data_IF_008433134292
#
_entry.id   IF_008433134292
#
_cell.length_a   1.000
_cell.length_b   1.000
_cell.length_c   1.000
_cell.angle_alpha   90.00
_cell.angle_beta   90.00
_cell.angle_gamma   90.00
#
_symmetry.space_group_name_H-M   'P 1'
#
loop_
_entity.id
_entity.type
_entity.pdbx_description
1 polymer ?
#
# COMPACT_ATOMS: atom_id res chain seq x y z
N UNK A 1 -7.78 20.89 -8.10
CA UNK A 1 -7.53 19.55 -6.87
C UNK A 1 -7.75 20.61 -5.41
N UNK A 2 -6.75 21.60 -5.47
CA UNK A 2 -6.48 22.51 -4.20
C UNK A 2 -8.08 23.03 -3.73
N UNK A 3 -8.83 23.03 -4.66
CA UNK A 3 -10.65 23.25 -3.95
C UNK A 3 -11.33 22.63 -3.16
N UNK A 4 -10.39 21.33 -3.05
CA UNK A 4 -11.39 20.07 -2.19
C UNK A 4 -10.30 20.04 -0.83
N UNK A 5 -8.86 20.54 -1.20
CA UNK A 5 -7.96 20.22 0.09
C UNK A 5 -8.62 21.47 1.44
N UNK A 6 -8.95 22.86 0.90
CA UNK A 6 -9.24 23.81 1.39
C UNK A 6 -11.39 23.43 2.23
N UNK A 7 -11.78 22.69 1.57
CA UNK A 7 -13.14 22.13 2.29
C UNK A 7 -13.03 21.31 3.13
N UNK A 8 -12.99 21.34 4.13
CA UNK A 8 -12.91 21.00 5.41
C UNK A 8 -13.43 20.95 7.16
N UNK A 9 -14.01 20.53 7.81
CA UNK A 9 -14.35 21.45 9.15
C UNK A 9 -13.84 21.01 10.07
N UNK A 10 -12.89 19.89 10.40
CA UNK A 10 -12.46 19.14 11.80
C UNK A 10 -11.17 18.90 11.23
N UNK A 11 -10.02 19.25 12.31
CA UNK A 11 -8.44 18.79 12.03
C UNK A 11 -8.77 17.72 13.16
N UNK A 12 -7.95 17.16 13.69
CA UNK A 12 -7.12 16.06 14.27
C UNK A 12 -6.04 15.60 14.05
N UNK A 13 -5.42 15.64 14.96
CA UNK A 13 -3.48 15.05 14.95
C UNK A 13 -3.54 13.45 15.69
N UNK A 14 -2.20 12.70 14.66
CA UNK A 14 -1.41 11.53 15.47
C UNK A 14 -0.56 11.27 15.41
N UNK A 15 0.31 10.60 16.16
CA UNK A 15 1.45 9.39 15.98
C UNK A 15 1.23 8.55 15.26
N UNK A 16 1.88 8.02 13.97
CA UNK A 16 1.69 6.90 13.17
C UNK A 16 2.95 6.50 12.64
N UNK A 17 3.62 5.26 12.91
CA UNK A 17 4.60 4.74 12.37
C UNK A 17 5.71 5.61 12.79
N UNK A 18 5.41 5.84 14.23
CA UNK A 18 6.67 6.96 14.66
C UNK A 18 6.92 8.65 14.38
N UNK A 19 5.95 8.35 12.96
CA UNK A 19 5.92 9.79 12.42
C UNK A 19 4.53 11.04 13.12
N UNK A 20 4.53 11.97 13.07
CA UNK A 20 3.23 13.21 13.37
C UNK A 20 3.18 13.67 12.61
N UNK A 21 0.91 13.55 12.84
CA UNK A 21 0.62 13.89 11.53
C UNK A 21 -0.57 15.16 12.32
N UNK A 22 -1.44 16.15 11.47
CA UNK A 22 -2.36 16.75 11.39
C UNK A 22 -3.02 16.05 10.15
N UNK A 23 -4.30 15.71 10.45
CA UNK A 23 -5.57 15.17 9.36
C UNK A 23 -6.94 16.00 9.36
N UNK A 24 -7.43 16.22 8.30
CA UNK A 24 -8.61 17.05 7.66
C UNK A 24 -9.76 15.70 7.96
N UNK A 25 -10.81 16.30 8.19
CA UNK A 25 -12.25 15.70 7.64
C UNK A 25 -12.47 15.28 6.16
N UNK A 26 -11.65 15.92 5.45
CA UNK A 26 -12.06 15.65 3.88
C UNK A 26 -10.57 14.49 3.68
N UNK A 27 -10.10 13.82 4.69
CA UNK A 27 -9.08 12.85 4.63
C UNK A 27 -7.60 12.86 3.40
N UNK A 28 -7.32 14.50 3.91
CA UNK A 28 -6.08 15.03 3.53
C UNK A 28 -4.84 14.93 5.00
N UNK A 29 -3.69 14.88 4.76
CA UNK A 29 -2.80 14.95 5.47
C UNK A 29 -1.81 15.61 5.98
N UNK A 30 -1.29 16.01 6.62
CA UNK A 30 0.24 17.04 7.06
C UNK A 30 0.92 16.25 7.70
N UNK A 31 2.43 15.97 7.35
CA UNK A 31 3.10 15.06 8.06
C UNK A 31 4.10 16.57 8.54
N UNK A 32 4.80 16.41 10.04
CA UNK A 32 5.45 17.58 10.74
C UNK A 32 7.03 16.72 10.02
N UNK A 33 7.68 17.91 9.78
CA UNK A 33 9.48 17.13 10.08
C UNK A 33 9.49 17.09 11.66
N UNK A 34 10.36 15.59 11.46
CA UNK A 34 10.51 15.48 12.70
C UNK A 34 12.31 16.55 13.25
N UNK A 35 12.19 16.68 14.19
CA UNK A 35 13.26 17.86 14.72
C UNK A 35 14.19 18.16 14.66
N UNK A 36 14.62 16.34 14.66
CA UNK A 36 16.43 16.30 14.06
C UNK A 36 16.66 15.68 12.98
N UNK A 37 16.00 15.99 12.14
CA UNK A 37 16.04 15.63 10.50
C UNK A 37 15.56 16.79 9.31
N UNK A 38 16.23 16.21 8.54
CA UNK A 38 16.03 16.81 7.09
C UNK A 38 14.31 17.14 6.91
N UNK A 39 13.78 18.49 6.79
CA UNK A 39 12.36 18.64 5.69
C UNK A 39 12.74 17.76 4.31
N UNK A 40 11.48 17.02 4.46
CA UNK A 40 11.46 16.08 2.76
C UNK A 40 10.47 16.55 2.31
N UNK A 41 10.46 16.72 1.18
CA UNK A 41 9.89 17.60 0.16
C UNK A 41 8.16 17.85 0.13
N UNK A 42 7.46 16.58 0.77
CA UNK A 42 6.36 16.55 1.34
C UNK A 42 5.87 16.76 3.05
N UNK A 43 6.76 17.39 3.90
CA UNK A 43 6.69 17.08 5.31
C UNK A 43 6.13 19.03 5.16
N UNK A 44 5.55 19.03 6.17
CA UNK A 44 4.62 20.39 6.62
C UNK A 44 4.14 21.20 5.34
N UNK A 45 2.94 20.19 4.51
CA UNK A 45 1.97 20.36 3.35
C UNK A 45 0.94 19.36 3.58
N UNK A 46 -0.38 20.09 3.58
CA UNK A 46 -1.69 19.61 3.36
C UNK A 46 -1.64 18.84 1.83
N UNK A 47 -1.64 17.19 1.86
CA UNK A 47 -2.03 16.56 0.03
C UNK A 47 -3.16 15.73 0.98
N UNK A 48 -3.49 14.72 -0.42
CA UNK A 48 -4.55 13.61 -0.59
C UNK A 48 -3.62 12.73 -0.15
N UNK A 49 -1.82 12.66 -0.37
CA UNK A 49 -1.20 12.14 -1.19
C UNK A 49 -1.00 11.48 -2.45
N UNK A 50 -0.13 10.53 -2.58
CA UNK A 50 0.30 10.05 -4.09
C UNK A 50 -0.19 8.71 -4.20
N UNK A 51 -0.80 8.70 -5.35
CA UNK A 51 -1.79 7.20 -5.92
C UNK A 51 -0.85 5.94 -6.50
N UNK A 52 -0.58 5.45 -5.23
CA UNK A 52 0.30 3.91 -5.81
C UNK A 52 -0.92 3.48 -6.78
N UNK A 53 -0.15 2.85 -8.17
CA UNK A 53 -1.15 2.40 -8.93
C UNK A 53 -1.37 0.91 -8.90
N UNK A 54 -0.58 0.38 -7.93
CA UNK A 54 -0.92 -1.13 -8.29
C UNK A 54 -1.69 -1.83 -6.71
N UNK A 55 -1.55 -0.90 -5.78
CA UNK A 55 -2.32 -1.05 -4.48
C UNK A 55 -4.17 -0.49 -4.74
N UNK A 56 -3.62 0.52 -4.84
CA UNK A 56 -5.01 1.68 -5.78
C UNK A 56 -5.30 2.59 -4.37
N UNK A 57 -4.18 2.62 -3.40
CA UNK A 57 -4.56 3.41 -1.71
C UNK A 57 -3.20 4.60 -2.89
N UNK A 58 -3.90 5.96 -1.86
CA UNK A 58 -3.26 7.20 -1.92
C UNK A 58 -1.92 7.13 -0.45
N UNK A 59 -0.70 7.41 -0.63
CA UNK A 59 0.48 7.12 0.18
C UNK A 59 1.05 8.26 0.25
N UNK A 60 1.60 8.58 1.40
CA UNK A 60 2.37 9.78 2.25
C UNK A 60 4.05 9.04 1.94
N UNK A 61 4.90 9.54 0.89
CA UNK A 61 6.23 8.87 1.17
C UNK A 61 6.38 7.63 2.06
N UNK A 62 5.71 6.17 1.18
CA UNK A 62 5.18 4.82 1.54
C UNK A 62 4.52 4.83 2.58
N UNK A 63 3.65 5.55 3.02
CA UNK A 63 2.39 5.29 4.10
C UNK A 63 1.32 5.71 3.91
N UNK A 64 0.11 4.31 3.56
CA UNK A 64 -1.01 4.33 3.27
C UNK A 64 -1.69 5.22 3.95
N UNK A 65 -2.43 6.86 3.45
CA UNK A 65 -3.50 7.79 4.12
C UNK A 65 -4.66 7.28 4.76
N UNK A 66 -5.08 6.25 4.24
CA UNK A 66 -6.19 5.74 5.02
C UNK A 66 -6.41 4.94 6.08
N UNK A 67 -5.34 4.49 6.51
CA UNK A 67 -4.86 4.48 7.83
C UNK A 67 -4.35 5.58 8.90
N UNK A 68 -3.40 6.39 8.19
CA UNK A 68 -3.10 7.75 8.84
C UNK A 68 -4.96 8.34 9.29
N UNK A 69 -5.42 8.37 8.16
CA UNK A 69 -6.83 8.68 8.78
C UNK A 69 -7.70 8.58 9.69
N UNK A 70 -7.92 7.20 10.03
CA UNK A 70 -8.70 6.13 10.26
C UNK A 70 -8.03 6.13 11.95
N UNK A 71 -6.70 6.03 11.75
CA UNK A 71 -5.56 6.34 13.53
C UNK A 71 -5.96 7.71 13.94
N UNK A 72 -5.88 8.81 13.33
CA UNK A 72 -6.54 10.02 14.22
C UNK A 72 -8.09 10.31 14.43
N UNK A 73 -8.81 9.30 13.52
CA UNK A 73 -9.77 9.81 14.10
C UNK A 73 -11.26 8.86 14.42
N UNK A 74 -10.53 7.75 14.46
CA UNK A 74 -11.06 6.53 15.10
C UNK A 74 -10.13 5.98 16.20
N UNK A 75 -8.83 6.14 15.81
CA UNK A 75 -7.88 5.42 16.82
C UNK A 75 -6.84 4.34 16.71
N UNK A 76 -6.10 4.09 17.47
CA UNK A 76 -5.82 2.77 17.25
C UNK A 76 -6.37 1.38 16.87
N UNK A 77 -6.43 0.18 15.83
CA UNK A 77 -7.04 -0.50 15.61
C UNK A 77 -7.31 -1.58 17.11
N UNK A 78 -8.58 -2.16 17.00
CA UNK A 78 -8.74 -2.72 18.41
C UNK A 78 -7.88 -4.09 18.73
N UNK A 79 -7.62 -4.62 17.39
CA UNK A 79 -6.33 -6.15 17.80
C UNK A 79 -5.79 -5.65 16.13
N UNK A 80 -4.31 -6.63 16.02
CA UNK A 80 -3.82 -6.42 15.42
C UNK A 80 -3.94 -7.52 13.71
N UNK A 81 -5.23 -7.80 13.84
CA UNK A 81 -6.18 -8.50 12.73
C UNK A 81 -6.81 -7.13 11.69
N UNK A 82 -7.06 -5.64 12.37
CA UNK A 82 -7.96 -5.19 12.20
C UNK A 82 -7.16 -4.35 10.73
N UNK A 83 -7.97 -4.59 9.81
CA UNK A 83 -7.51 -3.73 8.36
C UNK A 83 -8.57 -2.59 8.63
N UNK A 84 -8.22 -1.75 7.63
CA UNK A 84 -9.31 -0.31 7.18
C UNK A 84 -10.70 -1.15 5.97
N UNK A 85 -11.56 -1.21 6.17
CA UNK A 85 -12.04 -0.93 5.26
C UNK A 85 -13.03 0.29 4.54
N UNK A 86 -13.19 0.58 3.63
CA UNK A 86 -13.69 2.08 2.82
C UNK A 86 -15.00 1.16 2.56
N UNK A 87 -15.72 1.50 3.05
CA UNK A 87 -17.63 1.75 3.35
C UNK A 87 -18.44 1.44 2.08
N UNK A 88 -17.84 2.90 1.21
CA UNK A 88 -18.33 2.75 -0.26
C UNK A 88 -17.25 2.11 -1.80
N UNK A 89 -15.90 1.11 -1.30
CA UNK A 89 -15.28 0.38 -1.50
C UNK A 89 -14.09 1.26 -2.42
N UNK A 90 -13.96 2.58 -2.41
CA UNK A 90 -13.41 3.46 -3.11
C UNK A 90 -11.86 3.81 -2.43
N UNK A 91 -10.71 3.07 -2.83
CA UNK A 91 -9.51 3.21 -1.97
C UNK A 91 -9.04 4.75 -2.03
N UNK A 92 -9.47 5.95 -2.67
CA UNK A 92 -9.30 6.89 -2.84
C UNK A 92 -10.11 8.02 -1.80
N UNK A 93 -11.44 7.32 -1.65
CA UNK A 93 -12.26 8.01 -0.72
C UNK A 93 -11.96 8.07 0.98
N UNK A 94 -10.76 8.71 1.21
CA UNK A 94 -9.98 8.65 2.49
C UNK A 94 -11.02 9.64 3.66
N UNK A 95 -12.33 9.84 3.56
CA UNK A 95 -13.35 10.87 4.36
C UNK A 95 -13.16 9.77 5.70
N UNK A 96 -13.44 10.44 6.97
CA UNK A 96 -13.85 9.56 7.86
C UNK A 96 -14.81 8.41 8.14
N UNK A 97 -16.31 9.09 7.71
CA UNK A 97 -17.07 8.60 7.39
C UNK A 97 -17.17 7.53 6.37
N UNK A 98 -16.30 7.10 5.38
CA UNK A 98 -16.21 6.00 4.97
C UNK A 98 -14.88 5.00 4.86
N UNK A 99 -14.32 5.47 6.26
CA UNK A 99 -13.46 4.59 6.81
C UNK A 99 -13.69 3.87 8.15
N UNK A 100 -13.37 2.57 8.53
CA UNK A 100 -13.68 1.70 9.64
C UNK A 100 -12.70 0.89 10.11
N UNK A 101 -12.00 0.46 11.17
CA UNK A 101 -11.36 -0.94 11.71
C UNK A 101 -12.55 -2.28 11.50
N UNK A 102 -12.29 -2.86 10.52
CA UNK A 102 -13.03 -4.46 10.99
C UNK A 102 -11.54 -5.42 10.76
N UNK A 103 -12.29 -6.64 10.84
CA UNK A 103 -11.37 -7.91 10.34
C UNK A 103 -11.56 -8.38 8.80
N UNK A 104 -11.07 -8.98 8.56
CA UNK A 104 -11.32 -9.52 7.15
C UNK A 104 -12.77 -10.20 7.01
N UNK A 105 -13.19 -10.75 7.87
CA UNK A 105 -14.31 -11.77 8.07
C UNK A 105 -15.53 -10.61 8.33
N UNK A 106 -15.40 -9.49 9.36
CA UNK A 106 -16.59 -8.51 9.41
C UNK A 106 -16.61 -7.60 8.50
N UNK A 107 -15.41 -7.58 7.01
CA UNK A 107 -15.89 -6.70 5.86
C UNK A 107 -16.56 -7.82 4.87
N UNK A 108 -16.24 -8.88 4.96
CA UNK A 108 -17.51 -9.53 3.38
C UNK A 108 -18.76 -10.28 5.01
N UNK A 109 -18.69 -9.92 5.90
CA UNK A 109 -19.87 -10.01 6.62
C UNK A 109 -20.73 -8.70 6.93
N UNK A 110 -20.31 -7.61 6.86
CA UNK A 110 -20.98 -6.27 7.18
C UNK A 110 -20.58 -5.26 6.49
N UNK A 111 -20.10 -5.21 5.48
CA UNK A 111 -20.00 -4.67 4.00
C UNK A 111 -21.05 -4.98 2.78
N UNK A 112 -22.09 -4.53 2.87
CA UNK A 112 -22.86 -5.17 1.71
C UNK A 112 -22.71 -5.35 0.16
N UNK A 113 -21.34 -4.67 -0.51
CA UNK A 113 -21.25 -4.30 -1.41
C UNK A 113 -20.12 -5.00 -1.52
N UNK A 114 -18.77 -5.37 -0.71
CA UNK A 114 -18.52 -6.66 -0.94
C UNK A 114 -18.84 -7.75 -0.81
N UNK A 115 -20.10 -7.89 0.20
CA UNK A 115 -20.93 -9.23 0.01
C UNK A 115 -21.56 -9.50 -1.33
N UNK A 116 -22.08 -8.42 -2.40
CA UNK A 116 -23.00 -8.60 -3.29
C UNK A 116 -21.67 -9.13 -4.53
N UNK A 117 -20.66 -8.35 -4.38
CA UNK A 117 -19.30 -8.86 -5.07
C UNK A 117 -18.94 -10.46 -4.89
N UNK A 118 -18.72 -10.64 -4.17
CA UNK A 118 -18.68 -12.17 -3.15
C UNK A 118 -19.60 -13.17 -4.10
N UNK A 119 -21.04 -12.69 -3.46
CA UNK A 119 -22.13 -13.52 -4.39
C UNK A 119 -22.00 -13.59 -5.52
N UNK A 120 -21.75 -12.93 -6.34
CA UNK A 120 -21.81 -12.51 -8.29
C UNK A 120 -20.70 -13.53 -8.89
N UNK A 121 -19.74 -13.15 -7.85
CA UNK A 121 -18.37 -14.23 -7.90
C UNK A 121 -18.88 -15.88 -7.70
N UNK A 122 -19.25 -16.54 -6.81
CA UNK A 122 -19.10 -17.98 -5.90
C UNK A 122 -20.71 -18.21 -5.64
N UNK A 123 -21.62 -17.31 -5.88
CA UNK A 123 -23.27 -17.85 -5.92
C UNK A 123 -23.58 -17.26 -4.84
N UNK A 124 -22.72 -17.50 -3.23
CA UNK A 124 -23.27 -16.75 -2.28
C UNK A 124 -22.31 -16.88 -1.48
N UNK A 125 -21.84 -15.88 -0.42
CA UNK A 125 -21.08 -15.55 0.57
C UNK A 125 -20.90 -16.96 1.59
N UNK A 126 -21.56 -17.93 1.91
CA UNK A 126 -21.38 -18.83 2.65
C UNK A 126 -20.29 -19.61 1.90
N UNK A 127 -20.49 -20.14 0.76
CA UNK A 127 -19.34 -21.09 -0.22
C UNK A 127 -18.26 -20.42 -0.49
N UNK A 128 -18.12 -18.97 -0.18
CA UNK A 128 -16.80 -18.23 -0.99
C UNK A 128 -16.35 -18.72 1.02
N UNK A 129 -16.77 -18.82 1.97
CA UNK A 129 -16.21 -18.72 3.10
C UNK A 129 -15.88 -20.00 3.61
N UNK A 130 -16.58 -20.95 3.13
CA UNK A 130 -16.36 -22.55 3.26
C UNK A 130 -14.95 -22.99 2.22
N UNK A 131 -14.47 -22.41 1.29
CA UNK A 131 -13.90 -22.27 0.03
C UNK A 131 -13.21 -21.22 -0.75
N UNK A 132 -12.65 -20.46 -0.33
CA UNK A 132 -12.01 -19.30 -0.82
C UNK A 132 -11.32 -19.45 -2.33
N UNK A 133 -10.47 -20.28 -1.80
CA UNK A 133 -9.35 -20.40 -2.90
C UNK A 133 -10.48 -21.12 -4.11
N UNK A 134 -10.92 -21.60 -4.19
CA UNK A 134 -11.89 -22.12 -5.06
C UNK A 134 -12.50 -20.91 -6.05
N UNK A 135 -12.79 -20.06 -5.50
CA UNK A 135 -13.05 -19.16 -6.14
C UNK A 135 -11.65 -17.84 -6.65
N UNK A 136 -10.66 -17.88 -5.72
CA UNK A 136 -9.27 -17.18 -6.40
C UNK A 136 -9.44 -16.46 -7.81
N UNK A 137 -9.31 -17.44 -8.84
CA UNK A 137 -9.00 -17.12 -10.16
C UNK A 137 -10.13 -16.26 -10.75
N UNK A 138 -11.53 -16.19 -10.41
CA UNK A 138 -12.73 -15.65 -10.35
C UNK A 138 -12.93 -14.42 -10.46
N UNK A 139 -12.08 -13.84 -9.27
CA UNK A 139 -11.94 -12.47 -8.94
C UNK A 139 -11.41 -11.72 -10.23
N UNK A 140 -11.89 -10.16 -10.84
CA UNK A 140 -11.25 -10.03 -11.71
C UNK A 140 -10.29 -8.90 -11.22
N UNK A 141 -9.26 -8.68 -12.71
CA UNK A 141 -8.30 -7.80 -11.76
C UNK A 141 -8.77 -6.21 -11.11
N UNK A 142 -8.47 -5.86 -10.66
CA UNK A 142 -8.42 -4.70 -9.44
C UNK A 142 -8.58 -3.11 -10.81
N UNK A 143 -9.93 -3.17 -11.00
CA UNK A 143 -10.03 -1.86 -11.99
C UNK A 143 -9.92 -0.34 -11.18
N UNK A 144 -8.65 0.36 -11.27
CA UNK A 144 -8.78 1.02 -10.12
C UNK A 144 -9.46 2.29 -11.20
N UNK A 145 -9.27 2.25 -11.95
CA UNK A 145 -9.93 3.58 -13.27
C UNK A 145 -11.03 4.89 -12.66
N UNK A 146 -11.91 3.71 -12.03
CA UNK A 146 -13.12 4.86 -11.83
C UNK A 146 -13.18 5.05 -10.34
N UNK A 147 -11.59 4.69 -9.33
CA UNK A 147 -11.57 5.42 -8.13
C UNK A 147 -10.78 6.71 -7.77
N UNK A 148 -11.52 7.89 -7.35
CA UNK A 148 -10.32 8.91 -7.32
C UNK A 148 -11.05 9.44 -6.14
N UNK A 149 -10.50 10.62 -5.49
CA UNK A 149 -10.53 12.02 -4.41
C UNK A 149 -12.04 12.39 -5.23
N UNK A 150 -13.21 12.33 -3.80
CA UNK A 150 -14.27 12.77 -4.11
C UNK A 150 -14.55 13.81 -3.31
N UNK A 151 -15.60 15.03 -3.75
CA UNK A 151 -15.99 16.06 -2.11
C UNK A 151 -17.40 14.88 -1.14
N UNK A 152 -17.19 15.43 -0.38
CA UNK A 152 -18.43 14.78 0.46
C UNK A 152 -19.85 14.54 0.28
N UNK A 153 -20.28 15.41 -0.99
CA UNK A 153 -21.43 15.09 -1.68
C UNK A 153 -21.50 13.97 -2.77
N UNK A 154 -20.29 14.11 -3.55
CA UNK A 154 -19.83 13.21 -4.36
C UNK A 154 -19.57 11.82 -3.48
N UNK A 155 -19.12 11.81 -2.58
CA UNK A 155 -19.16 10.63 -1.66
C UNK A 155 -20.49 10.17 -1.19
N UNK A 156 -21.36 10.62 -0.64
CA UNK A 156 -22.70 10.25 -0.14
C UNK A 156 -23.42 9.71 -1.52
N UNK A 157 -23.38 10.22 -2.69
CA UNK A 157 -24.00 10.18 -3.70
C UNK A 157 -23.89 8.66 -4.01
N UNK A 158 -22.65 8.12 -4.06
CA UNK A 158 -21.72 7.42 -4.85
C UNK A 158 -21.97 6.35 -3.54
N UNK A 159 -21.58 6.06 -2.43
CA UNK A 159 -22.31 5.40 -1.67
C UNK A 159 -23.78 4.83 -1.74
N UNK A 160 -24.80 6.25 -1.60
CA UNK A 160 -25.92 5.81 -1.80
C UNK A 160 -26.59 4.78 -3.40
N UNK A 161 -25.56 4.97 -4.26
CA UNK A 161 -25.68 4.48 -5.78
C UNK A 161 -25.23 2.61 -5.36
N UNK A 162 -24.35 3.07 -4.45
CA UNK A 162 -23.89 1.79 -4.35
C UNK A 162 -24.50 0.67 -3.32
N UNK A 163 -24.76 1.19 -2.44
CA UNK A 163 -25.91 0.14 -1.50
C UNK A 163 -27.16 -0.15 -2.12
N UNK A 164 -27.24 0.98 -2.93
CA UNK A 164 -28.72 1.03 -3.69
C UNK A 164 -28.34 -0.68 -4.95
N UNK A 165 -27.17 -0.93 -5.32
CA UNK A 165 -27.17 -1.26 -6.33
C UNK A 165 -26.95 -3.00 -5.55
N UNK A 166 -25.81 -2.87 -4.46
CA UNK A 166 -25.97 -3.82 -3.38
C UNK A 166 -26.75 -4.61 -3.04
N UNK A 167 -28.09 -4.14 -2.67
CA UNK A 167 -29.44 -4.83 -2.54
C UNK A 167 -30.31 -4.58 -3.62
N UNK A 168 -29.91 -5.12 -4.79
CA UNK A 168 -30.61 -5.47 -5.89
C UNK A 168 -30.53 -6.64 -6.57
N UNK A 169 -31.20 -7.48 -7.12
CA UNK A 169 -31.39 -8.60 -7.77
C UNK A 169 -30.72 -8.74 -9.43
N UNK A 170 -30.17 -7.27 -9.90
CA UNK A 170 -29.40 -6.95 -11.36
C UNK A 170 -28.47 -7.22 -11.02
N UNK A 171 -28.12 -8.69 -11.86
CA UNK A 171 -26.64 -8.84 -12.37
C UNK A 171 -26.56 -7.85 -13.44
N UNK A 172 -25.42 -7.08 -13.26
CA UNK A 172 -24.65 -5.88 -14.21
C UNK A 172 -24.71 -6.22 -15.59
N UNK A 173 -25.37 -5.47 -16.24
CA UNK A 173 -25.81 -5.27 -17.47
C UNK A 173 -24.74 -4.42 -17.99
N UNK A 174 -23.62 -5.28 -19.12
CA UNK A 174 -22.67 -4.73 -19.78
C UNK A 174 -22.30 -3.46 -19.69
N UNK A 175 -21.39 -3.16 -18.96
CA UNK A 175 -20.61 -2.09 -18.59
C UNK A 175 -19.32 -2.38 -17.43
N UNK A 176 -18.18 -1.57 -17.62
CA UNK A 176 -17.49 -1.59 -16.23
C UNK A 176 -18.80 -1.12 -14.47
N UNK A 177 -18.58 -1.32 -13.75
CA UNK A 177 -19.56 -1.46 -12.65
C UNK A 177 -19.07 0.07 -12.36
N UNK A 178 -17.34 0.48 -12.18
CA UNK A 178 -16.94 1.66 -11.53
C UNK A 178 -17.57 3.06 -13.05
N UNK A 179 -17.61 2.51 -13.90
CA UNK A 179 -18.55 3.67 -14.94
C UNK A 179 -19.79 4.08 -14.67
N UNK A 180 -20.28 2.87 -14.03
CA UNK A 180 -21.75 3.05 -13.49
C UNK A 180 -22.43 3.70 -12.45
N UNK A 181 -21.50 3.51 -11.48
CA UNK A 181 -21.40 4.38 -9.78
C UNK A 181 -20.91 5.83 -10.23
N UNK A 182 -19.36 5.89 -10.94
CA UNK A 182 -19.13 6.96 -11.27
C UNK A 182 -19.34 8.08 -12.46
N UNK A 183 -20.82 7.91 -13.11
CA UNK A 183 -20.92 8.65 -13.91
C UNK A 183 -21.67 10.17 -13.32
N UNK A 184 -20.42 10.74 -13.28
CA UNK A 184 -20.69 11.91 -13.19
C UNK A 184 -21.56 12.59 -14.14
N UNK A 185 -22.69 12.65 -13.39
CA UNK A 185 -23.90 12.83 -13.88
C UNK A 185 -23.95 14.77 -14.79
N UNK A 186 -24.16 14.15 -16.16
CA UNK A 186 -24.12 15.56 -17.21
C UNK A 186 -25.92 16.38 -16.69
N UNK A 187 -26.38 15.60 -15.95
CA UNK A 187 -27.57 16.86 -15.48
C UNK A 187 -27.18 16.94 -13.86
N UNK A 188 -25.58 16.70 -13.44
CA UNK A 188 -25.86 18.25 -12.13
C UNK A 188 -24.94 19.25 -12.84
N UNK A 189 -24.30 19.10 -14.49
CA UNK A 189 -24.44 20.48 -14.75
C UNK A 189 -25.41 20.86 -15.42
N UNK A 190 -25.91 19.69 -15.82
CA UNK A 190 -27.76 20.73 -16.13
C UNK A 190 -28.64 20.73 -15.66
N UNK A 191 -28.93 20.18 -13.87
CA UNK A 191 -29.02 20.77 -13.43
C UNK A 191 -28.93 22.31 -12.16
N UNK A 192 -27.51 22.34 -12.42
CA UNK A 192 -27.06 23.64 -11.95
C UNK A 192 -27.59 24.75 -13.10
N UNK A 193 -26.98 24.56 -14.08
CA UNK A 193 -27.52 25.49 -15.15
C UNK A 193 -28.82 25.63 -15.54
N UNK A 194 -29.85 25.15 -15.36
CA UNK A 194 -30.95 25.32 -15.35
C UNK A 194 -32.12 25.79 -13.85
N UNK A 195 -31.02 25.56 -13.43
CA UNK A 195 -31.68 26.37 -11.54
C UNK A 195 -30.95 27.56 -11.79
N UNK A 196 -30.21 28.14 -12.24
CA UNK A 196 -29.64 28.92 -12.86
C UNK A 196 -29.96 29.91 -13.52
N UNK A 197 -30.51 29.56 -14.48
CA UNK A 197 -31.05 29.72 -15.99
C UNK A 197 -32.44 29.83 -15.66
N UNK A 198 -33.38 29.20 -15.07
CA UNK A 198 -34.46 30.17 -14.57
C UNK A 198 -34.45 31.02 -13.47
N UNK A 199 -33.68 31.30 -12.48
CA UNK A 199 -33.43 32.30 -11.30
C UNK A 199 -33.11 33.64 -12.40
N UNK A 200 -31.95 33.16 -13.23
CA UNK A 200 -31.75 34.26 -14.14
C UNK A 200 -32.95 34.87 -14.71
N UNK A 201 -33.69 33.90 -16.31
CA UNK A 201 -34.74 34.09 -16.75
C UNK A 201 -35.91 34.75 -15.89
N UNK A 202 -36.08 34.50 -14.04
CA UNK A 202 -36.85 35.04 -13.38
C UNK A 202 -36.46 36.31 -13.14
N UNK A 203 -34.64 36.49 -12.92
CA UNK A 203 -34.56 38.26 -12.64
C UNK A 203 -34.54 38.81 -14.04
N UNK A 204 -34.60 38.77 -15.52
CA UNK A 204 -34.33 39.24 -16.21
C UNK A 204 -35.74 40.12 -16.61
N UNK A 205 -36.76 39.18 -16.85
CA UNK A 205 -37.85 39.45 -16.56
C UNK A 205 -38.17 40.45 -15.87
N UNK A 206 -37.85 40.48 -14.95
CA UNK A 206 -37.97 41.44 -13.62
C UNK A 206 -37.54 42.95 -14.01
N UNK A 207 -36.65 42.98 -14.84
CA UNK A 207 -35.70 44.51 -15.57
C UNK A 207 -36.04 44.36 -16.55
N UNK A 208 -37.52 45.33 -17.14
CA UNK A 208 -37.75 46.04 -18.33
C UNK A 208 -38.18 47.44 -18.09
N UNK A 209 -37.31 48.41 -16.93
CA UNK A 209 -37.69 49.78 -17.60
C UNK A 209 -36.37 50.67 -17.53
N UNK A 210 -36.54 51.51 -18.53
CA UNK A 210 -35.01 51.88 -19.03
C UNK A 210 -34.69 53.11 -18.56
N UNK A 211 -33.60 53.55 -17.76
CA UNK A 211 -33.01 54.70 -17.23
C UNK A 211 -31.27 54.75 -17.42
N UNK A 212 -31.12 55.97 -17.89
CA UNK A 212 -30.08 56.22 -18.15
C UNK A 212 -28.94 56.84 -17.26
N UNK A 213 -27.79 56.95 -17.23
CA UNK A 213 -26.58 57.91 -17.23
C UNK A 213 -25.35 57.22 -16.66
N UNK A 214 -24.20 57.88 -17.29
CA UNK A 214 -22.88 57.76 -17.27
C UNK A 214 -22.13 57.89 -16.07
N UNK A 215 -21.67 57.75 -15.47
CA UNK A 215 -20.12 58.74 -14.21
C UNK A 215 -19.25 57.49 -14.54
N UNK A 216 -17.95 58.35 -14.69
CA UNK A 216 -16.67 57.49 -14.77
C UNK A 216 -16.34 57.34 -13.12
N UNK A 217 -15.18 56.74 -12.75
CA UNK A 217 -14.16 57.03 -11.85
C UNK A 217 -13.04 56.88 -11.96
N UNK A 218 -11.75 57.48 -11.82
CA UNK A 218 -10.70 57.35 -12.03
C UNK A 218 -9.75 57.91 -10.49
N UNK A 219 -8.45 57.38 -10.14
CA UNK A 219 -7.97 57.83 -8.56
C UNK A 219 -8.18 57.73 -7.59
N UNK A 220 -7.28 57.29 -6.06
CA UNK A 220 -5.76 57.42 -6.05
C UNK A 220 -6.04 56.51 -4.63
N UNK A 221 -4.65 55.93 -4.18
CA UNK A 221 -3.09 56.15 -4.74
C UNK A 221 -2.60 55.02 -4.30
N UNK A 222 -1.77 54.99 -2.93
CA UNK A 222 -0.16 54.65 -2.61
C UNK A 222 0.19 53.00 -2.11
N UNK A 223 1.01 52.83 -2.04
CA UNK A 223 1.94 53.50 -2.56
C UNK A 223 3.93 53.38 -2.00
N UNK A 224 4.36 51.79 -2.43
CA UNK A 224 5.65 51.79 -2.67
C UNK A 224 6.30 51.85 -1.33
N UNK A 225 7.73 51.95 -1.16
CA UNK A 225 8.86 50.42 -1.99
C UNK A 225 9.71 49.13 -1.54
N UNK A 226 10.13 48.70 -2.35
CA UNK A 226 10.92 48.06 -1.96
C UNK A 226 12.72 48.50 -2.52
N UNK A 227 13.66 48.76 -1.58
CA UNK A 227 14.73 48.52 -2.34
C UNK A 227 16.16 47.84 -0.93
N UNK A 228 16.96 47.32 -1.36
CA UNK A 228 18.65 47.02 -1.39
C UNK A 228 19.62 46.02 -2.19
N UNK A 229 20.73 46.66 -1.69
CA UNK A 229 21.78 45.73 -2.86
C UNK A 229 23.10 45.08 -2.28
N UNK A 230 24.20 44.34 -2.54
CA UNK A 230 25.31 44.35 -2.96
C UNK A 230 25.28 43.32 -1.56
N UNK A 231 26.66 42.25 -1.33
CA UNK A 231 28.02 42.61 -2.20
C UNK A 231 28.73 41.60 -2.19
N UNK A 232 29.35 41.35 -3.25
CA UNK A 232 31.05 40.89 -3.65
C UNK A 232 30.77 39.38 -3.34
N UNK A 233 31.24 38.23 -4.29
CA UNK A 233 32.35 38.07 -5.75
C UNK A 233 34.03 37.74 -5.44
N UNK A 234 34.08 37.06 -5.88
CA UNK A 234 35.11 36.29 -6.21
C UNK A 234 35.52 35.47 -7.78
N UNK A 235 36.41 35.48 -8.09
CA UNK A 235 36.83 34.59 -9.45
C UNK A 235 37.46 33.33 -8.92
N UNK A 236 37.16 32.28 -10.33
CA UNK A 236 38.91 31.79 -10.92
C UNK A 236 37.95 30.71 -12.41
N UNK A 237 38.91 30.23 -13.20
CA UNK A 237 38.51 29.61 -14.22
C UNK A 237 38.52 28.58 -14.53
N UNK A 238 37.95 27.56 -15.52
CA UNK A 238 37.99 26.07 -15.71
C UNK A 238 39.61 26.05 -16.72
N UNK A 239 40.09 24.81 -16.32
CA UNK A 239 41.48 24.18 -17.17
C UNK A 239 41.12 22.91 -17.59
N UNK A 240 41.83 22.25 -18.35
CA UNK A 240 41.61 21.32 -20.06
C UNK A 240 42.13 20.16 -18.95
N UNK A 241 41.86 18.76 -19.87
CA UNK A 241 42.57 17.51 -20.08
C UNK A 241 43.47 16.75 -19.35
N UNK A 242 43.11 16.08 -19.44
CA UNK A 242 43.98 14.48 -19.31
C UNK A 242 43.38 13.41 -19.97
N UNK A 243 43.77 13.44 -21.02
CA UNK A 243 43.35 12.76 -22.39
C UNK A 243 43.85 10.69 -21.84
N UNK A 244 43.46 9.43 -22.13
CA UNK A 244 44.01 8.64 -22.48
C UNK A 244 45.43 8.24 -22.27
N UNK A 245 45.03 6.89 -21.66
CA UNK A 245 46.12 5.73 -21.49
C UNK A 245 45.36 4.44 -21.97
N UNK A 246 45.11 4.29 -23.02
CA UNK A 246 45.27 3.01 -23.74
C UNK A 246 45.12 1.85 -23.14
N UNK A 247 43.98 0.27 -23.18
CA UNK A 247 43.50 0.45 -24.23
C UNK A 247 42.83 -1.15 -24.59
N UNK A 248 41.73 -1.56 -25.18
CA UNK A 248 41.41 -2.95 -25.67
C UNK A 248 41.19 -3.98 -24.74
N UNK A 249 39.88 -4.92 -24.45
CA UNK A 249 39.34 -4.73 -25.40
C UNK A 249 37.65 -5.71 -24.98
N UNK A 250 36.79 -5.72 -25.31
CA UNK A 250 35.30 -6.01 -25.30
C UNK A 250 35.08 -6.84 -23.42
N UNK A 251 34.05 -6.08 -22.99
CA UNK A 251 32.86 -6.56 -22.84
C UNK A 251 32.33 -5.31 -21.73
N UNK A 252 31.71 -4.46 -22.51
CA UNK A 252 31.20 -2.95 -22.13
C UNK A 252 29.69 -2.86 -22.82
N UNK A 253 28.54 -3.87 -22.50
CA UNK A 253 27.40 -4.16 -22.18
C UNK A 253 27.12 -4.85 -21.51
N UNK A 254 26.36 -4.50 -20.19
CA UNK A 254 25.38 -5.65 -19.62
C UNK A 254 25.14 -4.95 -18.17
N UNK A 255 26.87 -4.43 -17.62
CA UNK A 255 26.96 -3.89 -16.33
C UNK A 255 25.88 -2.69 -15.40
N UNK A 256 24.98 -2.55 -16.19
CA UNK A 256 24.24 -1.42 -16.38
C UNK A 256 22.27 -1.47 -16.03
N UNK A 257 22.19 -2.80 -16.01
CA UNK A 257 20.44 -3.33 -15.70
C UNK A 257 20.56 -3.97 -13.96
N UNK A 258 21.04 -4.79 -13.49
CA UNK A 258 20.88 -5.41 -12.33
C UNK A 258 21.42 -4.28 -10.92
N UNK A 259 20.47 -2.83 -10.77
CA UNK A 259 20.37 -2.41 -10.02
C UNK A 259 19.27 -2.72 -8.94
N UNK A 260 18.98 -4.01 -8.50
CA UNK A 260 17.72 -4.73 -8.29
C UNK A 260 17.97 -4.35 -6.12
N UNK A 261 16.98 -3.42 -6.47
CA UNK A 261 16.58 -3.24 -5.16
C UNK A 261 17.25 -3.06 -3.33
N UNK A 262 18.47 -2.05 -3.25
CA UNK A 262 19.00 -2.13 -1.78
C UNK A 262 17.74 -2.02 -0.79
N UNK A 263 16.81 -1.70 -0.71
CA UNK A 263 15.04 -1.34 0.04
C UNK A 263 14.67 -2.56 0.00
N UNK A 264 14.98 -3.74 -0.50
CA UNK A 264 14.05 -5.17 -0.46
C UNK A 264 14.71 -6.10 0.87
N UNK A 265 16.14 -6.40 0.39
CA UNK A 265 17.16 -6.87 0.77
C UNK A 265 18.52 -6.56 1.77
N UNK A 266 18.89 -6.73 2.54
CA UNK A 266 20.16 -6.03 3.12
C UNK A 266 20.77 -7.92 3.63
N UNK A 267 22.56 -7.57 3.31
CA UNK A 267 23.10 -8.09 4.06
C UNK A 267 23.08 -8.73 5.81
N UNK A 268 22.97 -10.08 6.11
CA UNK A 268 22.94 -10.73 6.95
C UNK A 268 23.66 -10.66 8.40
N UNK A 269 24.15 -11.39 9.10
CA UNK A 269 24.90 -11.97 9.75
C UNK A 269 26.55 -12.61 9.60
N UNK A 270 25.51 -13.32 8.52
CA UNK A 270 26.30 -14.24 8.01
C UNK A 270 27.18 -13.79 6.60
N UNK A 271 28.26 -14.42 6.68
CA UNK A 271 29.25 -13.68 4.57
C UNK A 271 28.35 -13.61 3.54
N UNK A 272 27.84 -14.89 3.51
CA UNK A 272 27.71 -15.42 2.12
C UNK A 272 25.64 -15.11 2.12
N UNK A 273 25.22 -14.30 2.91
CA UNK A 273 23.54 -14.82 2.71
C UNK A 273 22.75 -13.44 3.26
N UNK A 274 22.23 -13.00 2.38
CA UNK A 274 21.02 -11.44 2.12
C UNK A 274 19.87 -12.43 3.04
N UNK A 275 19.31 -11.14 3.68
CA UNK A 275 17.75 -11.51 4.20
C UNK A 275 16.59 -10.61 3.47
N UNK A 276 15.54 -10.77 3.37
CA UNK A 276 14.62 -9.86 2.93
C UNK A 276 13.61 -8.81 3.99
N UNK A 277 14.27 -7.64 4.04
CA UNK A 277 13.59 -6.62 5.21
C UNK A 277 12.37 -6.79 5.56
N UNK A 278 11.30 -6.96 4.10
CA UNK A 278 10.48 -6.31 4.89
C UNK A 278 9.18 -7.61 5.24
N UNK A 279 10.00 -8.98 5.35
CA UNK A 279 9.54 -10.00 6.24
C UNK A 279 10.44 -10.68 7.00
N UNK A 280 11.87 -10.12 6.94
CA UNK A 280 12.31 -10.43 8.07
C UNK A 280 13.25 -8.76 8.25
N UNK A 281 13.18 -8.05 8.86
CA UNK A 281 13.65 -7.03 9.77
C UNK A 281 14.88 -6.91 10.45
N UNK A 282 14.50 -7.97 11.63
CA UNK A 282 15.88 -8.42 12.40
C UNK A 282 16.80 -9.24 11.87
N UNK A 283 18.20 -8.26 11.96
CA UNK A 283 19.48 -9.07 11.28
C UNK A 283 19.52 -10.74 12.16
N UNK A 284 19.94 -11.35 10.81
CA UNK A 284 19.88 -12.91 11.82
C UNK A 284 21.18 -13.11 11.17
N UNK A 285 22.13 -14.66 12.04
CA UNK A 285 23.42 -15.70 11.47
C UNK A 285 22.61 -16.62 10.99
N UNK A 286 23.06 -17.26 9.84
CA UNK A 286 22.08 -18.35 9.42
C UNK A 286 23.35 -19.74 9.18
N UNK A 287 23.83 -20.15 10.92
CA UNK A 287 23.93 -21.39 11.03
C UNK A 287 25.06 -22.30 9.83
N UNK A 288 23.71 -23.03 9.27
CA UNK A 288 23.81 -23.94 8.26
C UNK A 288 24.11 -23.27 6.83
N UNK A 289 24.23 -22.19 6.78
CA UNK A 289 24.64 -21.80 5.05
C UNK A 289 26.08 -21.77 4.72
N UNK A 290 25.74 -22.49 3.14
CA UNK A 290 27.96 -22.45 2.70
C UNK A 290 28.44 -21.17 2.95
N UNK A 291 29.43 -21.67 3.12
CA UNK A 291 30.52 -20.49 2.43
C UNK A 291 31.62 -20.33 0.91
N UNK A 292 31.18 -21.61 0.42
CA UNK A 292 31.72 -22.29 -0.58
C UNK A 292 30.56 -22.34 -1.16
N UNK A 293 30.99 -21.73 -2.75
CA UNK A 293 30.51 -22.38 -4.63
C UNK A 293 30.53 -23.53 -4.26
N UNK A 294 29.64 -24.32 -4.59
CA UNK A 294 29.53 -25.73 -5.09
C UNK A 294 28.84 -25.54 -6.29
N UNK A 295 28.65 -26.61 -7.28
CA UNK A 295 27.90 -26.73 -8.20
C UNK A 295 26.32 -26.56 -8.47
N UNK A 296 25.97 -27.61 -7.31
CA UNK A 296 24.44 -27.05 -6.81
C UNK A 296 24.25 -26.50 -5.29
N UNK A 297 24.04 -25.15 -5.62
CA UNK A 297 24.31 -24.45 -3.86
C UNK A 297 23.34 -24.86 -2.78
N UNK A 298 22.11 -24.93 -3.54
CA UNK A 298 20.83 -25.28 -2.98
C UNK A 298 20.87 -26.44 -2.26
N UNK A 299 21.31 -26.95 -2.70
CA UNK A 299 21.05 -28.92 -2.93
C UNK A 299 22.31 -29.06 -1.85
N UNK A 300 23.70 -28.47 -1.88
CA UNK A 300 25.11 -28.63 -0.94
C UNK A 300 24.28 -27.23 0.24
N UNK A 301 23.34 -26.44 0.75
CA UNK A 301 22.97 -26.00 1.38
C UNK A 301 22.18 -26.93 2.28
N UNK A 302 21.11 -27.63 1.46
CA UNK A 302 20.23 -29.00 2.41
C UNK A 302 20.76 -29.67 2.62
N UNK A 303 21.94 -30.35 2.06
CA UNK A 303 23.26 -31.23 3.10
C UNK A 303 23.48 -30.87 4.16
N UNK A 304 23.57 -29.42 4.42
CA UNK A 304 23.97 -28.60 5.96
C UNK A 304 22.85 -28.78 6.75
N UNK A 305 21.81 -29.30 6.22
CA UNK A 305 20.53 -29.29 7.25
C UNK A 305 20.22 -30.43 7.71
N UNK A 306 20.05 -30.45 9.30
CA UNK A 306 19.48 -31.27 10.41
C UNK A 306 18.52 -31.38 11.14
N UNK A 307 17.85 -31.84 11.43
CA UNK A 307 16.17 -31.33 11.93
C UNK A 307 16.87 -31.65 13.18
N UNK A 308 16.38 -30.34 14.39
CA UNK A 308 16.75 -29.68 15.68
C UNK A 308 18.22 -28.65 15.50
N UNK A 309 18.54 -29.15 14.76
CA UNK A 309 19.87 -27.74 14.36
C UNK A 309 19.19 -26.22 14.08
N UNK A 310 20.10 -25.72 14.42
CA UNK A 310 19.43 -23.97 14.35
C UNK A 310 19.83 -23.47 12.90
N UNK A 311 18.41 -23.50 12.29
CA UNK A 311 18.74 -22.56 10.68
C UNK A 311 18.93 -21.15 10.96
N UNK A 312 18.20 -20.03 12.20
CA UNK A 312 18.23 -18.82 11.83
C UNK A 312 18.64 -18.53 13.43
N UNK A 313 19.27 -17.64 13.95
CA UNK A 313 19.12 -17.06 15.11
C UNK A 313 19.93 -15.37 15.27
N UNK A 314 18.92 -14.33 16.31
CA UNK A 314 19.62 -13.30 17.01
C UNK A 314 19.72 -12.85 17.88
N UNK A 315 19.69 -11.62 18.54
CA UNK A 315 20.39 -11.54 19.97
C UNK A 315 19.18 -12.01 20.72
N UNK A 316 17.98 -11.57 20.12
CA UNK A 316 16.91 -12.19 20.54
C UNK A 316 16.21 -13.52 20.87
N UNK A 317 16.30 -14.50 19.60
CA UNK A 317 15.76 -15.55 19.47
C UNK A 317 16.60 -16.69 18.50
N UNK A 318 16.68 -17.76 18.53
CA UNK A 318 16.76 -19.02 17.45
C UNK A 318 15.85 -19.73 17.00
N UNK A 319 15.62 -19.85 15.61
CA UNK A 319 14.86 -20.85 14.95
C UNK A 319 15.41 -21.92 15.03
N UNK A 320 14.59 -22.89 14.83
CA UNK A 320 15.26 -24.76 14.51
C UNK A 320 14.51 -25.42 13.64
N UNK A 321 15.56 -25.82 13.11
CA UNK A 321 14.68 -26.84 11.75
C UNK A 321 13.73 -27.90 12.66
N UNK A 322 12.89 -27.80 11.93
CA UNK A 322 11.61 -28.89 12.09
C UNK A 322 11.56 -29.89 11.06
N UNK A 323 11.59 -29.11 10.02
CA UNK A 323 11.54 -29.92 8.53
C UNK A 323 11.93 -29.32 7.59
N UNK A 324 12.98 -29.81 6.07
CA UNK A 324 12.87 -28.84 5.36
C UNK A 324 13.01 -29.58 3.54
N UNK A 325 12.99 -28.90 2.87
CA UNK A 325 13.12 -29.69 1.25
C UNK A 325 13.57 -28.68 0.16
N UNK A 326 13.64 -29.35 -0.77
CA UNK A 326 14.23 -28.28 -1.83
C UNK A 326 13.46 -29.16 -3.01
N UNK A 327 12.95 -27.84 -4.09
CA UNK A 327 12.28 -27.81 -5.04
C UNK A 327 12.85 -28.70 -6.15
N UNK A 328 11.86 -29.41 -7.22
CA UNK A 328 12.25 -30.03 -8.33
C UNK A 328 12.88 -29.76 -9.28
N UNK A 329 13.37 -28.57 -9.24
CA UNK A 329 14.80 -28.05 -10.02
C UNK A 329 15.57 -27.47 -9.56
N UNK A 330 16.15 -28.09 -7.72
CA UNK A 330 16.61 -27.48 -7.25
C UNK A 330 17.55 -26.37 -7.39
N UNK A 331 16.69 -24.96 -7.33
CA UNK A 331 16.97 -23.56 -7.35
C UNK A 331 16.29 -23.10 -5.81
N UNK A 332 15.44 -23.53 -4.97
CA UNK A 332 15.06 -22.70 -4.11
C UNK A 332 14.49 -24.48 -2.80
N UNK A 333 14.91 -23.85 -1.33
CA UNK A 333 15.27 -24.27 -0.44
C UNK A 333 13.89 -24.26 0.73
N UNK A 334 13.09 -24.71 1.12
CA UNK A 334 11.67 -24.22 2.10
C UNK A 334 12.55 -25.21 3.35
N UNK A 335 12.53 -24.28 4.42
CA UNK A 335 12.71 -24.73 6.04
C UNK A 335 11.55 -24.45 6.95
N UNK A 336 11.47 -25.14 7.05
CA UNK A 336 9.97 -25.22 8.27
C UNK A 336 10.82 -25.39 9.41
N UNK A 337 10.26 -24.49 10.29
CA UNK A 337 11.22 -24.09 11.40
C UNK A 337 10.19 -23.96 13.09
N UNK A 338 10.56 -23.93 14.04
CA UNK A 338 10.36 -23.66 15.11
C UNK A 338 11.02 -22.80 15.56
N UNK A 339 10.50 -21.87 16.83
CA UNK A 339 11.00 -20.75 17.32
C UNK A 339 11.55 -21.81 19.07
N UNK A 340 12.85 -21.06 19.21
CA UNK A 340 13.35 -21.59 20.58
C UNK A 340 13.03 -21.06 22.26
N UNK A 341 11.89 -19.99 21.79
CA UNK A 341 11.53 -19.06 23.00
C UNK A 341 10.69 -19.63 24.23
N UNK A 342 10.68 -19.15 25.23
CA UNK A 342 9.89 -19.51 26.06
C UNK A 342 8.24 -19.24 25.95
N UNK A 343 7.46 -19.87 25.25
CA UNK A 343 6.01 -19.62 25.42
C UNK A 343 5.64 -18.39 23.76
N UNK A 344 6.36 -18.53 22.53
CA UNK A 344 5.91 -17.80 21.76
C UNK A 344 4.63 -18.13 21.17
N UNK A 345 4.58 -16.62 20.88
CA UNK A 345 2.85 -16.71 20.43
C UNK A 345 2.83 -17.02 19.07
N UNK A 346 3.61 -17.42 18.17
CA UNK A 346 3.96 -18.19 17.14
C UNK A 346 4.72 -19.13 16.60
N UNK A 347 4.93 -20.14 17.32
CA UNK A 347 5.66 -20.73 17.78
C UNK A 347 6.78 -21.35 16.10
N UNK A 348 5.80 -21.49 15.15
CA UNK A 348 6.65 -22.06 13.95
C UNK A 348 6.91 -21.00 13.06
N UNK A 349 7.42 -20.97 12.32
CA UNK A 349 7.91 -20.33 10.86
C UNK A 349 8.66 -20.72 9.90
N UNK A 350 8.75 -20.12 8.46
CA UNK A 350 8.54 -20.95 7.38
C UNK A 350 9.52 -20.47 6.31
N UNK A 351 10.83 -20.53 6.30
CA UNK A 351 11.81 -19.81 5.08
C UNK A 351 11.80 -20.35 4.11
N UNK A 352 12.28 -19.40 3.23
CA UNK A 352 12.45 -19.62 1.52
C UNK A 352 14.28 -19.40 1.40
N UNK A 353 14.78 -20.16 0.70
CA UNK A 353 16.33 -19.87 0.95
C UNK A 353 16.29 -19.95 -1.31
N UNK A 354 16.94 -19.31 -1.89
CA UNK A 354 17.11 -19.08 -2.76
C UNK A 354 19.01 -18.71 -3.34
N UNK A 355 19.54 -18.96 -4.28
CA UNK A 355 20.86 -18.82 -4.23
C UNK A 355 20.76 -17.74 -6.35
N UNK A 356 21.98 -16.43 -6.33
CA UNK A 356 22.01 -15.74 -7.37
C UNK A 356 23.08 -14.73 -7.16
N UNK A 357 24.12 -14.49 -7.86
CA UNK A 357 25.19 -14.09 -8.49
C UNK A 357 26.07 -14.61 -7.20
N UNK A 358 26.24 -15.64 -6.60
CA UNK A 358 27.00 -16.38 -5.66
C UNK A 358 27.18 -15.97 -4.39
N UNK A 359 25.52 -15.68 -3.98
CA UNK A 359 25.08 -15.33 -2.56
C UNK A 359 23.67 -15.75 -2.22
N UNK A 360 23.34 -16.47 -1.32
CA UNK A 360 22.19 -17.11 -0.25
C UNK A 360 21.27 -15.93 0.03
N UNK A 361 19.89 -15.73 -0.68
CA UNK A 361 18.70 -14.88 0.05
C UNK A 361 18.13 -15.57 0.90
N UNK A 362 17.55 -15.09 1.66
CA UNK A 362 16.67 -15.74 2.65
C UNK A 362 15.35 -15.02 2.98
N UNK A 363 13.98 -15.51 2.96
CA UNK A 363 12.92 -15.11 2.95
C UNK A 363 12.11 -15.72 4.03
N UNK A 364 11.08 -14.95 4.48
CA UNK A 364 10.38 -15.25 5.19
C UNK A 364 9.00 -15.20 4.99
N UNK A 365 8.29 -16.49 4.93
CA UNK A 365 7.01 -16.68 4.19
C UNK A 365 6.14 -17.01 4.96
N UNK A 366 6.33 -16.22 6.41
CA UNK A 366 5.07 -16.50 7.54
C UNK A 366 5.74 -16.92 9.12
N UNK A 367 4.81 -17.04 9.79
CA UNK A 367 5.09 -17.44 10.89
C UNK A 367 3.33 -18.03 11.23
N UNK A 368 3.58 -19.03 12.10
CA UNK A 368 2.15 -19.94 12.32
C UNK A 368 1.91 -20.29 13.69
N UNK A 369 0.69 -20.23 14.39
CA UNK A 369 0.19 -20.55 15.75
C UNK A 369 0.75 -22.20 16.11
N UNK A 370 0.10 -22.74 14.68
CA UNK A 370 0.50 -24.22 14.82
C UNK A 370 1.15 -24.80 13.98
N UNK A 371 1.61 -26.14 14.40
CA UNK A 371 2.66 -26.39 13.43
C UNK A 371 1.85 -27.33 11.92
N UNK A 372 0.66 -28.07 12.24
CA UNK A 372 -0.38 -28.20 11.06
C UNK A 372 -0.42 -26.98 10.08
N UNK A 373 -0.63 -25.84 10.44
CA UNK A 373 -0.58 -24.22 9.53
C UNK A 373 0.95 -24.51 8.82
N UNK A 374 1.88 -24.69 9.26
CA UNK A 374 3.00 -24.42 8.80
C UNK A 374 3.26 -25.50 7.92
N UNK A 375 2.97 -26.74 8.90
CA UNK A 375 3.03 -28.02 7.44
C UNK A 375 2.49 -27.94 6.45
N UNK A 376 1.07 -27.47 6.76
CA UNK A 376 0.23 -27.40 5.30
C UNK A 376 0.94 -26.29 3.99
N UNK A 377 1.03 -24.78 4.92
CA UNK A 377 1.95 -23.89 3.98
C UNK A 377 2.96 -24.92 3.29
N UNK A 378 4.23 -25.44 3.78
CA UNK A 378 5.61 -26.15 3.52
C UNK A 378 5.19 -27.27 2.43
N UNK A 379 3.78 -28.11 2.73
CA UNK A 379 3.66 -28.90 1.96
C UNK A 379 2.95 -28.54 0.39
N UNK A 380 2.33 -27.37 0.27
CA UNK A 380 2.11 -26.92 -0.67
C UNK A 380 2.50 -26.06 -1.43
N UNK A 381 3.71 -25.26 -0.89
CA UNK A 381 5.12 -24.78 -1.97
C UNK A 381 5.87 -26.07 -2.55
N UNK A 382 5.97 -26.95 -2.07
CA UNK A 382 6.74 -28.57 -2.77
C UNK A 382 5.36 -29.06 -3.89
N UNK A 383 4.26 -28.37 -4.45
CA UNK A 383 3.54 -28.86 -5.33
C UNK A 383 2.84 -29.43 -5.08
N UNK A 384 2.96 -30.25 -3.64
CA UNK A 384 2.03 -31.72 -2.78
C UNK A 384 1.02 -31.23 -2.47
N UNK A 385 -0.03 -32.38 -2.28
CA UNK A 385 -1.53 -32.40 -2.48
C UNK A 385 -1.46 -32.26 -0.71
N UNK A 386 -2.07 -31.35 -0.23
CA UNK A 386 -2.44 -31.37 1.24
C UNK A 386 -3.65 -32.27 1.55
N UNK A 387 -2.86 -33.17 2.77
CA UNK A 387 -4.02 -34.63 3.17
C UNK A 387 -5.00 -34.32 5.02
N UNK A 388 -3.88 -33.14 5.79
CA UNK A 388 -4.31 -32.85 6.92
C UNK A 388 -5.62 -32.12 6.77
N UNK A 389 -6.06 -32.23 8.06
CA UNK A 389 -7.24 -30.51 8.00
C UNK A 389 -6.97 -29.25 8.33
N UNK A 390 -7.56 -28.50 8.30
CA UNK A 390 -7.86 -26.79 8.65
C UNK A 390 -6.62 -27.12 9.89
N UNK A 391 -6.54 -25.92 9.89
CA UNK A 391 -5.50 -25.34 10.38
C UNK A 391 -6.11 -24.03 11.30
N UNK A 392 -5.79 -23.68 13.10
CA UNK A 392 -6.03 -22.19 13.32
C UNK A 392 -5.58 -21.18 12.46
N UNK A 393 -4.19 -21.48 11.82
CA UNK A 393 -3.51 -20.29 10.89
C UNK A 393 -4.46 -20.47 9.47
N UNK A 394 -5.21 -21.04 9.23
CA UNK A 394 -6.50 -20.68 8.00
C UNK A 394 -7.27 -20.07 7.91
N UNK A 395 -7.76 -19.13 9.25
CA UNK A 395 -8.66 -18.06 9.58
C UNK A 395 -8.31 -17.17 9.96
N UNK A 396 -6.87 -16.73 10.00
CA UNK A 396 -5.68 -15.45 11.06
C UNK A 396 -5.95 -14.67 9.48
#
# INVERSE_FOLDING_TARGET
>A
MEDLLENYNVIQECHYKNEHYCVRDNGSVLRYTPLDKRTRPTDNKWTFGKLNKETGYLEIASVRVHRIVTTAFHGEPPTKEHIVDHIDTNKQNNHPENLRWVTKLENILLNPITAKRIEIICGNVEAFLENPSKFRDKFPEPNYKWMCTVSIEEAKVSKERLLAWANSDKTVQRGSLGEWIYKRSSSFSSKIANENDDRLKKSLNSIKAPISQSFKFEDEFPGKPLENLNNSGVVYTPNLDIENIFSENHHSSLINEYAKDETLYKKSLTSNAFQNIQNWETLCEFPCCPNENSENPIVFYSTNLNIRFIFSKNEYTSFIVENFASSQDEETLWVLCRSNEENPVKPYALAEVNFEDGVFFHDNLGSFFEKIGAEKKFTLLQGLEWKGGDSFDDYC
#
